data_IF_491823208775
#
_entry.id   IF_491823208775
#
_cell.length_a   1.000
_cell.length_b   1.000
_cell.length_c   1.000
_cell.angle_alpha   90.00
_cell.angle_beta   90.00
_cell.angle_gamma   90.00
#
_symmetry.space_group_name_H-M   'P 1'
#
loop_
_entity.id
_entity.type
_entity.pdbx_description
1 polymer ?
#
# COMPACT_ATOMS: atom_id res chain seq x y z
N UNK A 1 -1.84 -10.65 -8.13
CA UNK A 1 -1.03 -10.10 -7.30
C UNK A 1 -1.48 -9.70 -5.80
N UNK A 2 -0.60 -10.39 -4.85
CA UNK A 2 -1.46 -10.87 -3.32
C UNK A 2 -0.34 -9.57 -2.09
N UNK A 3 -1.14 -8.97 -1.53
CA UNK A 3 0.13 -8.35 -1.00
C UNK A 3 1.36 -8.70 -0.21
N UNK A 4 0.93 -10.66 0.15
CA UNK A 4 2.36 -11.50 0.42
C UNK A 4 3.48 -11.62 -0.52
N UNK A 5 3.09 -11.14 -1.45
CA UNK A 5 4.22 -11.01 -2.55
C UNK A 5 5.08 -9.54 -2.51
N UNK A 6 4.70 -9.36 -1.70
CA UNK A 6 5.72 -7.90 -1.63
C UNK A 6 6.51 -7.54 -0.01
N UNK A 7 5.78 -8.50 0.75
CA UNK A 7 6.48 -8.19 2.32
C UNK A 7 7.57 -8.91 2.52
N UNK A 8 8.39 -8.29 3.45
CA UNK A 8 9.79 -8.76 4.10
C UNK A 8 9.30 -9.89 5.25
N UNK A 9 10.45 -10.87 4.56
CA UNK A 9 10.19 -12.61 5.57
C UNK A 9 10.86 -12.59 6.58
N UNK A 10 11.70 -11.39 6.81
CA UNK A 10 12.79 -11.19 8.61
C UNK A 10 13.00 -9.50 8.41
N UNK A 11 12.75 -8.89 9.60
CA UNK A 11 13.17 -7.47 10.07
C UNK A 11 12.59 -7.40 11.33
N UNK A 12 12.69 -6.20 11.63
CA UNK A 12 11.95 -5.43 13.15
C UNK A 12 10.91 -5.24 12.54
N UNK A 13 9.51 -5.90 13.15
CA UNK A 13 8.43 -5.27 12.46
C UNK A 13 7.33 -4.56 14.07
N UNK A 14 6.49 -3.73 13.52
CA UNK A 14 5.75 -2.95 14.48
C UNK A 14 4.35 -3.68 14.53
N UNK A 15 4.64 -4.56 15.71
CA UNK A 15 3.28 -5.45 15.87
C UNK A 15 2.44 -4.76 16.26
N UNK A 16 0.98 -4.96 16.23
CA UNK A 16 -0.26 -4.52 17.94
C UNK A 16 -0.43 -5.74 18.49
N UNK A 17 -0.44 -5.13 19.64
CA UNK A 17 -1.24 -5.79 21.09
C UNK A 17 -2.39 -6.20 20.28
N UNK A 18 -3.04 -7.25 21.06
CA UNK A 18 -3.92 -8.07 20.55
C UNK A 18 -5.32 -7.33 21.66
N UNK A 19 -5.52 -6.55 22.27
CA UNK A 19 -5.90 -5.11 22.55
C UNK A 19 -6.22 -4.20 21.94
N UNK A 20 -5.51 -3.92 21.18
CA UNK A 20 -5.69 -2.88 20.53
C UNK A 20 -6.08 -2.96 19.15
N UNK A 21 -7.00 -4.19 18.51
CA UNK A 21 -7.41 -4.22 17.62
C UNK A 21 -8.61 -5.62 17.76
N UNK A 22 -9.59 -5.51 16.92
CA UNK A 22 -10.87 -6.46 16.71
C UNK A 22 -10.25 -6.71 15.18
N UNK A 23 -10.66 -8.53 14.85
CA UNK A 23 -10.72 -8.97 13.91
C UNK A 23 -12.25 -9.38 13.60
N UNK A 24 -12.86 -9.07 12.20
CA UNK A 24 -14.20 -9.82 12.13
C UNK A 24 -13.98 -11.23 12.01
N UNK A 25 -15.04 -11.61 12.49
CA UNK A 25 -15.33 -13.64 12.26
C UNK A 25 -15.54 -13.49 10.56
N UNK A 26 -16.29 -12.55 9.71
CA UNK A 26 -16.30 -12.88 8.53
C UNK A 26 -15.94 -11.77 7.86
N UNK A 27 -14.51 -11.88 7.42
CA UNK A 27 -13.73 -10.84 6.77
C UNK A 27 -14.58 -10.52 5.19
N UNK A 28 -14.30 -9.48 4.94
CA UNK A 28 -15.36 -8.83 3.38
C UNK A 28 -14.25 -8.87 1.78
N UNK A 29 -14.37 -9.37 1.69
CA UNK A 29 -13.62 -9.70 -0.08
C UNK A 29 -14.36 -8.82 -0.85
N UNK A 30 -13.73 -7.32 -1.43
CA UNK A 30 -13.94 -6.86 -2.63
C UNK A 30 -14.06 -7.77 -3.76
N UNK A 31 -14.77 -7.04 -4.99
CA UNK A 31 -14.46 -7.14 -6.50
C UNK A 31 -12.66 -7.60 -6.92
N UNK A 32 -12.07 -6.27 -6.13
CA UNK A 32 -11.38 -5.72 -6.21
C UNK A 32 -9.59 -6.31 -6.10
N UNK A 33 -10.37 -7.65 -4.88
CA UNK A 33 -9.14 -8.31 -4.26
C UNK A 33 -8.92 -7.97 -2.72
N UNK A 34 -9.54 -6.83 -2.57
CA UNK A 34 -9.14 -6.19 -1.36
C UNK A 34 -10.15 -6.67 -0.45
N UNK A 35 -9.25 -7.31 0.81
CA UNK A 35 -9.48 -8.27 2.34
C UNK A 35 -10.12 -7.25 3.62
N UNK A 36 -11.05 -6.50 3.91
CA UNK A 36 -11.08 -6.14 4.93
C UNK A 36 -11.43 -6.90 5.80
N UNK A 37 -10.31 -7.31 7.18
CA UNK A 37 -10.26 -8.23 8.15
C UNK A 37 -10.83 -7.82 9.42
N UNK A 38 -10.48 -6.38 10.01
CA UNK A 38 -10.54 -6.16 10.88
C UNK A 38 -10.13 -4.50 10.81
N UNK A 39 -10.22 -3.99 12.29
CA UNK A 39 -10.10 -2.15 12.67
C UNK A 39 -9.23 -2.29 13.78
N UNK A 40 -8.59 -1.36 14.40
CA UNK A 40 -7.89 -0.79 15.16
C UNK A 40 -8.95 -0.73 16.35
N UNK A 41 -8.87 -0.66 17.55
CA UNK A 41 -9.60 -0.61 19.02
C UNK A 41 -9.41 1.26 18.89
N UNK A 42 -9.71 2.06 18.17
CA UNK A 42 -9.76 3.50 18.31
C UNK A 42 -10.77 4.22 18.27
N UNK A 43 -11.04 5.45 18.66
CA UNK A 43 -12.20 6.28 18.58
C UNK A 43 -12.96 6.27 17.39
N UNK A 44 -13.91 5.69 16.71
CA UNK A 44 -14.87 5.60 15.56
C UNK A 44 -15.16 7.13 15.72
N UNK A 45 -16.37 7.04 14.98
CA UNK A 45 -17.05 8.23 14.30
C UNK A 45 -17.88 7.97 15.35
N UNK A 46 -18.41 9.18 16.26
CA UNK A 46 -20.02 8.99 16.59
C UNK A 46 -20.97 9.15 16.26
N UNK A 47 -21.09 9.88 15.43
CA UNK A 47 -22.39 10.85 14.77
C UNK A 47 -22.74 10.18 13.86
N UNK A 48 -23.77 9.63 13.01
CA UNK A 48 -24.34 8.85 12.53
C UNK A 48 -24.33 7.63 12.17
N UNK A 49 -24.06 6.64 13.22
CA UNK A 49 -23.46 5.38 12.93
C UNK A 49 -24.58 4.84 13.98
N UNK A 50 -25.00 4.08 13.11
CA UNK A 50 -26.13 3.07 13.73
C UNK A 50 -25.75 2.14 14.72
N UNK A 51 -25.96 1.33 15.79
CA UNK A 51 -25.69 0.50 16.86
C UNK A 51 -25.42 -0.82 15.97
N UNK A 52 -24.43 -1.58 16.23
CA UNK A 52 -24.48 -2.79 15.27
C UNK A 52 -23.28 -2.85 13.98
N UNK A 53 -22.96 -1.22 13.57
CA UNK A 53 -21.84 -1.89 12.30
C UNK A 53 -20.70 -1.10 12.52
N UNK A 54 -20.01 -1.71 13.53
CA UNK A 54 -18.46 -1.89 14.48
C UNK A 54 -17.90 -2.62 12.80
N UNK A 55 -18.52 -3.41 12.32
CA UNK A 55 -17.66 -4.92 11.73
C UNK A 55 -17.73 -3.88 10.35
N UNK A 56 -18.43 -2.93 9.63
CA UNK A 56 -18.29 -2.66 8.81
C UNK A 56 -16.96 -1.28 8.49
N UNK A 57 -16.37 -1.55 7.11
CA UNK A 57 -15.08 -0.46 6.96
C UNK A 57 -15.22 0.86 6.81
N UNK A 58 -16.42 1.23 6.51
CA UNK A 58 -16.84 2.64 6.56
C UNK A 58 -17.05 3.18 7.23
N UNK A 59 -17.13 2.53 8.88
CA UNK A 59 -17.44 3.54 9.97
C UNK A 59 -15.70 3.48 10.67
N UNK A 60 -15.40 2.91 10.12
CA UNK A 60 -13.66 3.47 10.98
C UNK A 60 -12.84 4.22 9.44
N UNK A 61 -12.16 5.00 10.31
CA UNK A 61 -11.02 5.80 9.42
C UNK A 61 -10.12 4.73 8.84
N UNK A 62 -9.60 5.25 7.63
CA UNK A 62 -8.51 4.68 6.78
C UNK A 62 -7.33 4.09 7.63
N UNK A 63 -6.84 4.65 8.34
CA UNK A 63 -5.48 4.47 9.20
C UNK A 63 -6.06 3.45 10.35
N UNK A 64 -7.39 2.84 10.42
CA UNK A 64 -7.69 1.94 11.63
C UNK A 64 -8.05 1.11 11.37
N UNK A 65 -7.90 0.63 9.62
CA UNK A 65 -8.54 -0.53 8.82
C UNK A 65 -7.33 -1.48 8.92
N UNK A 66 -7.99 -2.60 9.31
CA UNK A 66 -7.05 -3.75 8.92
C UNK A 66 -7.37 -4.22 7.82
N UNK A 67 -6.37 -4.90 7.07
CA UNK A 67 -6.58 -5.85 5.51
C UNK A 67 -5.69 -6.92 5.64
N UNK A 68 -6.01 -8.09 5.04
CA UNK A 68 -5.36 -9.82 5.24
C UNK A 68 -4.05 -9.33 4.38
N UNK A 69 -2.96 -10.04 4.31
CA UNK A 69 -2.55 -10.00 3.13
C UNK A 69 -2.80 -11.29 2.34
N UNK A 70 -3.72 -11.87 2.34
CA UNK A 70 -4.14 -13.17 1.41
C UNK A 70 -4.84 -11.68 0.22
N UNK A 71 -5.05 -11.25 0.57
CA UNK A 71 -5.91 -9.48 -0.70
C UNK A 71 -5.07 -8.95 -1.32
N UNK A 72 -5.03 -7.99 -1.41
CA UNK A 72 -4.67 -6.47 -2.39
C UNK A 72 -4.62 -5.14 -1.11
N UNK A 73 -4.00 -4.71 -1.29
CA UNK A 73 -3.78 -2.87 -0.07
C UNK A 73 -4.35 -2.19 -0.66
N UNK A 74 -5.24 -1.44 -0.03
CA UNK A 74 -5.97 -0.44 -0.67
C UNK A 74 -4.54 0.93 -1.34
N UNK A 75 -5.02 2.07 -2.11
CA UNK A 75 -4.38 2.83 -2.25
C UNK A 75 -3.49 3.64 -1.03
N UNK A 76 -2.03 3.85 -1.16
CA UNK A 76 -1.08 4.30 0.44
C UNK A 76 -1.38 6.08 -0.11
N UNK A 77 -2.15 6.74 0.73
CA UNK A 77 -2.49 7.82 0.75
C UNK A 77 -1.11 8.55 1.37
N UNK A 78 -0.50 10.39 0.91
CA UNK A 78 0.33 10.80 0.87
C UNK A 78 0.22 11.35 2.67
N UNK A 79 -1.11 12.02 2.95
CA UNK A 79 -1.72 12.38 3.81
C UNK A 79 -1.15 11.34 4.89
N UNK A 80 -1.64 10.32 5.19
CA UNK A 80 -0.82 9.28 6.12
C UNK A 80 0.92 9.17 6.03
N UNK A 81 1.13 10.15 6.69
CA UNK A 81 3.05 10.58 7.24
C UNK A 81 3.65 9.81 8.22
N UNK A 82 2.48 9.14 9.04
CA UNK A 82 3.03 8.08 10.14
C UNK A 82 2.94 6.28 9.25
N UNK A 83 2.76 6.25 8.74
CA UNK A 83 2.39 4.91 7.96
C UNK A 83 1.57 4.23 8.41
N UNK A 84 0.51 4.60 8.81
CA UNK A 84 -0.31 3.63 9.69
C UNK A 84 -1.37 2.50 8.75
N UNK A 85 -0.54 1.68 8.00
CA UNK A 85 -1.11 0.83 7.23
C UNK A 85 -0.47 -0.85 7.70
N UNK A 86 -2.17 -0.65 7.98
CA UNK A 86 -1.65 -2.52 9.14
C UNK A 86 -2.07 -3.34 8.54
N UNK A 87 -1.74 -4.51 8.22
CA UNK A 87 -1.93 -5.75 7.84
C UNK A 87 -1.77 -6.63 9.25
N UNK A 88 -3.00 -8.06 8.36
CA UNK A 88 -3.56 -8.83 9.13
C UNK A 88 -2.66 -9.88 8.63
N UNK A 89 -1.81 -10.84 9.36
CA UNK A 89 -0.92 -12.21 8.71
C UNK A 89 -1.22 -13.59 8.92
N UNK A 90 -2.26 -14.21 8.37
CA UNK A 90 -3.44 -15.26 9.25
C UNK A 90 -2.70 -16.31 9.64
N UNK A 91 -1.61 -16.35 9.15
CA UNK A 91 -0.69 -18.06 9.17
C UNK A 91 -0.12 -17.76 10.54
N UNK A 92 -0.05 -16.49 11.65
CA UNK A 92 0.50 -16.28 12.72
C UNK A 92 -0.31 -15.81 13.48
N UNK A 93 -1.82 -15.63 12.74
CA UNK A 93 -2.79 -14.28 13.69
C UNK A 93 -2.05 -13.23 14.39
N UNK A 94 -1.83 -12.71 13.36
CA UNK A 94 -0.73 -11.19 14.49
C UNK A 94 -1.26 -10.26 12.97
N UNK A 95 -1.30 -8.82 13.82
CA UNK A 95 -1.62 -7.71 12.61
C UNK A 95 -0.53 -6.77 13.35
N UNK A 96 0.27 -5.87 12.20
CA UNK A 96 1.75 -5.58 12.17
C UNK A 96 1.45 -4.43 11.07
N UNK A 97 2.13 -3.23 11.57
CA UNK A 97 2.34 -2.28 10.24
C UNK A 97 3.17 -2.69 9.14
N UNK A 98 2.88 -2.06 8.24
CA UNK A 98 3.64 -2.42 6.89
C UNK A 98 4.89 -1.63 6.94
N UNK A 99 6.09 -2.04 6.46
CA UNK A 99 7.27 -0.97 6.45
C UNK A 99 7.43 0.02 5.77
N UNK A 100 8.38 0.51 5.44
CA UNK A 100 8.62 1.70 4.33
C UNK A 100 9.09 0.88 2.80
N UNK A 101 9.55 -0.38 3.17
CA UNK A 101 10.12 -1.08 2.15
C UNK A 101 8.68 -1.85 1.32
N UNK A 102 8.56 -2.71 2.40
CA UNK A 102 7.15 -2.89 1.49
C UNK A 102 6.25 -2.25 0.76
N UNK A 103 6.03 -1.07 1.33
CA UNK A 103 4.98 0.37 0.24
C UNK A 103 5.76 0.88 -1.02
N UNK A 104 7.44 0.41 -1.04
CA UNK A 104 7.64 0.97 -2.02
C UNK A 104 7.91 -0.21 -3.26
N UNK A 105 7.98 -1.34 -2.43
CA UNK A 105 7.92 -2.35 -3.44
C UNK A 105 5.97 -2.69 -3.71
N UNK A 106 5.11 -2.62 -3.34
CA UNK A 106 3.48 -2.31 -3.68
C UNK A 106 3.83 -1.14 -4.55
N UNK A 107 4.51 -0.42 -4.69
CA UNK A 107 4.25 1.04 -5.97
C UNK A 107 5.58 0.39 -7.12
N UNK A 108 5.88 -0.76 -7.10
CA UNK A 108 6.95 -1.11 -7.68
C UNK A 108 8.67 -0.74 -7.98
N UNK A 109 8.87 0.16 -7.10
CA UNK A 109 10.19 0.49 -6.87
C UNK A 109 11.39 -0.97 -6.61
N UNK A 110 12.29 -0.30 -7.04
CA UNK A 110 13.46 -0.91 -6.92
C UNK A 110 14.10 -1.23 -5.33
N UNK A 111 14.10 -2.24 -5.09
CA UNK A 111 14.88 -2.33 -3.55
C UNK A 111 16.06 -1.23 -3.57
N UNK A 112 17.03 -0.73 -4.38
CA UNK A 112 18.02 0.54 -3.94
C UNK A 112 17.72 1.28 -4.73
N UNK A 113 16.21 1.73 -4.86
CA UNK A 113 15.93 3.05 -4.81
C UNK A 113 16.44 4.16 -4.27
N UNK A 114 16.91 5.26 -4.09
CA UNK A 114 17.11 6.27 -3.36
C UNK A 114 16.10 6.92 -2.52
N UNK A 115 16.19 7.24 -1.18
CA UNK A 115 15.07 7.59 -0.98
C UNK A 115 15.40 8.83 0.19
N UNK A 116 14.25 9.45 0.29
CA UNK A 116 14.18 11.00 1.24
C UNK A 116 15.04 10.64 2.62
N UNK A 117 15.66 10.83 3.22
CA UNK A 117 16.25 11.06 4.84
C UNK A 117 14.79 10.65 5.83
N UNK A 118 14.32 11.60 5.36
CA UNK A 118 13.16 11.42 6.61
C UNK A 118 11.84 10.68 6.26
N UNK A 119 11.33 9.76 7.12
CA UNK A 119 10.30 8.92 6.78
C UNK A 119 9.12 9.30 6.67
N UNK A 120 8.23 10.59 7.09
CA UNK A 120 7.33 11.13 6.78
C UNK A 120 7.39 11.87 5.46
N UNK A 121 8.32 12.59 4.82
CA UNK A 121 8.44 12.99 3.88
C UNK A 121 8.87 11.37 2.53
N UNK A 122 9.44 10.22 3.39
CA UNK A 122 9.44 9.12 2.15
C UNK A 122 7.65 8.98 2.07
N UNK A 123 6.63 8.50 3.02
CA UNK A 123 5.63 8.47 2.69
C UNK A 123 4.48 8.94 2.00
N UNK A 124 4.96 10.43 2.37
CA UNK A 124 4.56 11.68 1.20
C UNK A 124 4.89 11.42 -0.25
N UNK A 125 6.11 11.42 -0.40
CA UNK A 125 6.76 10.87 -1.94
C UNK A 125 5.93 9.74 -2.97
N UNK A 126 5.69 8.56 -1.62
CA UNK A 126 5.57 7.24 -2.17
C UNK A 126 3.58 7.64 -2.63
N UNK A 127 3.03 7.87 -1.83
CA UNK A 127 1.50 8.03 -1.74
C UNK A 127 1.38 9.33 -2.95
N UNK A 128 1.80 10.20 -3.31
CA UNK A 128 1.85 11.15 -4.07
C UNK A 128 2.52 10.67 -5.68
N UNK A 129 3.33 9.53 -5.66
CA UNK A 129 3.81 8.77 -6.73
C UNK A 129 2.97 8.17 -7.54
N UNK A 130 3.08 7.47 -8.52
CA UNK A 130 2.69 6.38 -9.76
C UNK A 130 3.12 4.81 -9.46
N UNK A 131 2.55 3.91 -9.52
CA UNK A 131 3.15 2.58 -9.64
C UNK A 131 3.38 2.38 -10.84
N UNK A 132 4.96 2.33 -10.97
CA UNK A 132 5.92 1.75 -11.74
C UNK A 132 5.78 0.88 -12.94
N UNK A 133 5.02 -0.02 -12.63
CA UNK A 133 4.87 -1.04 -13.56
C UNK A 133 3.35 -0.55 -14.95
N UNK A 134 2.45 0.85 -14.21
CA UNK A 134 1.39 0.69 -14.86
C UNK A 134 1.99 1.75 -15.60
N UNK A 135 3.08 2.88 -15.30
CA UNK A 135 4.09 4.11 -16.00
C UNK A 135 4.59 3.25 -16.91
N UNK A 136 5.51 2.24 -17.10
CA UNK A 136 6.24 1.31 -17.74
C UNK A 136 5.33 0.89 -18.75
N UNK A 137 3.96 -0.15 -18.46
CA UNK A 137 3.45 -0.40 -20.11
C UNK A 137 2.25 0.86 -20.59
N UNK A 138 2.05 2.01 -20.03
CA UNK A 138 1.77 3.38 -20.76
C UNK A 138 3.09 3.65 -21.82
N UNK A 139 4.28 3.65 -20.89
CA UNK A 139 5.04 3.99 -21.92
C UNK A 139 5.32 3.22 -22.85
N UNK A 140 5.75 1.78 -22.54
CA UNK A 140 5.47 0.84 -23.64
C UNK A 140 4.61 1.35 -25.05
N UNK A 141 3.15 1.23 -24.76
CA UNK A 141 2.48 1.72 -25.77
C UNK A 141 2.76 2.96 -26.36
N UNK A 142 3.25 3.87 -25.95
CA UNK A 142 2.92 5.13 -26.32
C UNK A 142 3.88 4.90 -27.53
N UNK A 143 5.49 4.27 -26.98
CA UNK A 143 6.31 3.48 -28.09
C UNK A 143 5.88 2.70 -28.92
N UNK A 144 5.42 1.68 -28.77
CA UNK A 144 4.80 1.04 -29.58
C UNK A 144 3.67 1.53 -30.64
N UNK A 145 2.70 2.48 -30.46
CA UNK A 145 1.82 3.40 -31.23
C UNK A 145 2.78 4.52 -31.64
N UNK A 146 3.66 4.79 -31.50
CA UNK A 146 4.74 5.49 -32.63
C UNK A 146 4.01 7.13 -32.09
N UNK A 147 3.69 7.42 -30.96
CA UNK A 147 2.79 8.66 -30.71
C UNK A 147 3.74 9.84 -30.14
N UNK A 148 4.98 10.10 -30.54
CA UNK A 148 6.11 10.44 -29.79
C UNK A 148 7.16 10.89 -31.38
N UNK A 149 6.58 10.63 -32.51
CA UNK A 149 7.52 10.58 -33.76
C UNK A 149 7.82 11.62 -34.24
N UNK A 150 7.12 12.82 -34.07
CA UNK A 150 7.00 13.99 -34.34
C UNK A 150 7.85 15.08 -33.76
N UNK A 151 8.26 14.55 -32.54
CA UNK A 151 8.63 15.69 -31.16
C UNK A 151 10.20 14.71 -31.36
N UNK A 152 11.19 16.34 -31.30
CA UNK A 152 12.42 15.68 -31.18
C UNK A 152 13.01 15.29 -29.69
N UNK A 153 13.14 14.10 -29.65
CA UNK A 153 13.54 13.54 -28.33
C UNK A 153 15.03 14.04 -27.59
N UNK A 154 14.61 15.12 -26.67
CA UNK A 154 15.53 15.51 -26.23
C UNK A 154 16.49 14.46 -25.19
N UNK A 155 17.78 14.61 -25.36
CA UNK A 155 18.44 13.57 -24.89
C UNK A 155 18.18 12.53 -23.47
N UNK A 156 17.61 11.55 -24.24
CA UNK A 156 17.53 10.61 -22.85
C UNK A 156 18.48 10.60 -21.37
N UNK A 157 18.20 11.46 -20.15
CA UNK A 157 18.51 11.42 -18.86
C UNK A 157 18.34 9.95 -18.11
N UNK A 158 19.61 9.20 -18.40
CA UNK A 158 19.14 7.89 -17.08
C UNK A 158 18.54 6.87 -17.93
N UNK A 159 19.00 5.61 -17.80
CA UNK A 159 18.41 4.10 -18.44
C UNK A 159 17.09 3.76 -17.60
N UNK A 160 16.18 3.92 -17.65
CA UNK A 160 14.77 3.53 -17.06
C UNK A 160 14.96 1.71 -17.14
N UNK A 161 15.28 1.04 -17.88
CA UNK A 161 15.71 -0.19 -18.32
C UNK A 161 16.63 -0.64 -16.83
N UNK A 162 17.70 -0.19 -16.89
CA UNK A 162 18.91 -0.49 -15.98
C UNK A 162 18.02 -0.19 -14.37
N UNK A 163 17.53 1.17 -14.40
CA UNK A 163 16.52 1.67 -12.92
C UNK A 163 15.96 0.06 -12.44
N UNK A 164 15.20 -0.40 -13.76
CA UNK A 164 14.10 -1.22 -12.91
C UNK A 164 14.30 -2.87 -13.22
N UNK A 165 15.58 -2.87 -13.75
CA UNK A 165 15.69 -4.35 -13.69
C UNK A 165 17.63 -4.75 -13.16
N UNK A 166 17.61 -3.94 -12.60
CA UNK A 166 18.94 -4.15 -11.77
C UNK A 166 19.16 -4.89 -10.32
#
# INVERSE_FOLDING_TARGET
VYLKDFLDTKGDFEYLEKEEYTLIEKPKTQDTGLIFTGYRNKNTWKNGIRPNTEHLSRVHRQPNRIYSIEGTHPTIPSQETSGRFFIYLPNEDKVRKLTLNECYRIMGFPDNFKRHQKTGEQYKQIGNSVAIPVIFEVARSIKEQKLLINEPQEKVVGDLRELLFS
#
